data_IF_031832267043
#
_entry.id   IF_031832267043
#
_cell.length_a   1.000
_cell.length_b   1.000
_cell.length_c   1.000
_cell.angle_alpha   90.00
_cell.angle_beta   90.00
_cell.angle_gamma   90.00
#
_symmetry.space_group_name_H-M   'P 1'
#
loop_
_entity.id
_entity.type
_entity.pdbx_description
1 polymer ?
#
# COMPACT_ATOMS: atom_id res chain seq x y z
N UNK A 1 14.61 17.66 -9.02
CA UNK A 1 12.80 17.52 -8.54
C UNK A 1 12.57 16.87 -7.47
N UNK A 2 12.31 17.20 -6.10
CA UNK A 2 12.28 16.24 -5.18
C UNK A 2 10.62 15.81 -5.24
N UNK A 3 10.55 14.86 -5.56
CA UNK A 3 9.61 13.92 -4.99
C UNK A 3 9.39 13.64 -3.47
N UNK A 4 8.47 13.84 -3.33
CA UNK A 4 8.09 13.80 -1.36
C UNK A 4 7.96 12.16 -1.07
N UNK A 5 7.84 11.54 0.25
CA UNK A 5 8.47 10.65 0.64
C UNK A 5 7.56 9.74 0.43
N UNK A 6 7.26 9.25 -1.13
CA UNK A 6 7.19 7.62 -1.50
C UNK A 6 5.73 7.53 -1.77
N UNK A 7 4.99 8.40 -2.53
CA UNK A 7 4.06 7.61 -4.02
C UNK A 7 4.71 6.67 -4.72
N UNK A 8 3.54 5.62 -4.88
CA UNK A 8 4.09 4.63 -6.12
C UNK A 8 3.61 5.80 -7.20
N UNK A 9 4.61 5.63 -8.24
CA UNK A 9 4.38 6.17 -9.67
C UNK A 9 3.75 5.81 -10.64
N UNK A 10 2.64 5.90 -11.49
CA UNK A 10 2.19 5.06 -12.35
C UNK A 10 2.49 6.16 -13.58
N UNK A 11 3.78 5.82 -14.35
CA UNK A 11 3.38 6.38 -15.91
C UNK A 11 2.61 5.55 -16.92
N UNK A 12 2.32 7.31 -17.66
CA UNK A 12 1.64 7.08 -19.18
C UNK A 12 2.59 7.01 -20.30
N UNK A 13 2.65 5.28 -20.93
CA UNK A 13 3.85 5.70 -21.83
C UNK A 13 2.52 5.19 -23.61
N UNK A 14 1.49 5.10 -23.44
CA UNK A 14 0.27 5.38 -24.62
C UNK A 14 0.00 5.94 -24.33
N UNK A 15 -0.08 7.35 -25.62
CA UNK A 15 -0.84 8.11 -25.83
C UNK A 15 -1.82 8.16 -26.58
N UNK A 16 -2.05 7.42 -27.92
CA UNK A 16 -2.59 7.10 -28.57
C UNK A 16 -4.12 7.37 -29.11
N UNK A 17 -4.69 6.46 -27.45
CA UNK A 17 -6.27 6.66 -27.42
C UNK A 17 -6.52 7.37 -25.93
N UNK A 18 -7.39 8.38 -26.17
CA UNK A 18 -7.25 9.47 -24.97
C UNK A 18 -8.68 8.91 -23.85
N UNK A 19 -10.03 8.36 -25.15
CA UNK A 19 -10.82 7.91 -23.88
C UNK A 19 -10.87 6.50 -23.81
N UNK A 20 -9.99 5.74 -24.13
CA UNK A 20 -9.57 4.63 -23.40
C UNK A 20 -8.45 4.58 -22.14
N UNK A 21 -7.67 5.83 -22.29
CA UNK A 21 -6.85 6.16 -21.01
C UNK A 21 -8.15 6.03 -19.90
N UNK A 22 -8.74 7.08 -20.14
CA UNK A 22 -9.71 7.60 -19.18
C UNK A 22 -10.38 6.48 -19.02
N UNK A 23 -10.90 5.60 -19.66
CA UNK A 23 -11.72 4.38 -18.96
C UNK A 23 -11.04 3.28 -18.52
N UNK A 24 -9.67 3.34 -18.61
CA UNK A 24 -9.32 1.52 -18.41
C UNK A 24 -8.45 2.80 -16.81
N UNK A 25 -8.13 3.85 -16.36
CA UNK A 25 -7.41 4.52 -15.39
C UNK A 25 -8.81 5.00 -14.60
N UNK A 26 -10.06 4.93 -14.91
CA UNK A 26 -11.23 4.72 -13.78
C UNK A 26 -11.51 3.80 -13.45
N UNK A 27 -11.15 2.38 -14.35
CA UNK A 27 -11.59 1.22 -13.72
C UNK A 27 -10.52 0.48 -12.98
N UNK A 28 -9.08 1.37 -12.86
CA UNK A 28 -8.07 0.53 -12.12
C UNK A 28 -8.57 1.35 -10.64
N UNK A 29 -8.83 2.49 -10.45
CA UNK A 29 -8.81 3.33 -9.57
C UNK A 29 -9.55 4.09 -9.21
N UNK A 30 -11.15 3.70 -9.27
CA UNK A 30 -12.60 4.53 -9.51
C UNK A 30 -12.39 5.91 -9.88
N UNK A 31 -13.57 6.86 -9.13
CA UNK A 31 -13.45 8.24 -9.69
C UNK A 31 -12.48 8.62 -8.81
N UNK A 32 -11.82 9.74 -8.80
CA UNK A 32 -10.63 10.62 -8.55
C UNK A 32 -11.24 10.91 -6.91
N UNK A 33 -12.68 11.37 -6.74
CA UNK A 33 -12.92 11.69 -5.79
C UNK A 33 -13.09 10.93 -4.21
N UNK A 34 -12.69 9.35 -5.10
CA UNK A 34 -12.86 8.15 -4.05
C UNK A 34 -11.93 7.87 -4.07
N UNK A 35 -10.73 8.38 -4.63
CA UNK A 35 -9.30 7.62 -4.30
C UNK A 35 -8.42 7.84 -3.11
N UNK A 36 -7.98 6.75 -2.87
CA UNK A 36 -7.37 6.76 -1.25
C UNK A 36 -5.84 6.36 -1.59
N UNK A 37 -5.93 5.47 -2.96
CA UNK A 37 -4.42 5.15 -3.17
C UNK A 37 -3.30 5.82 -3.23
N UNK A 38 -2.13 5.31 -2.46
CA UNK A 38 -1.07 6.22 -2.88
C UNK A 38 0.05 6.17 -4.25
N UNK A 39 -1.10 6.25 -4.91
CA UNK A 39 -0.46 6.21 -6.58
C UNK A 39 -0.53 8.05 -7.10
N UNK A 40 0.58 7.94 -7.72
CA UNK A 40 0.84 9.44 -8.22
C UNK A 40 0.88 9.00 -9.82
N UNK A 41 -0.45 10.17 -10.49
CA UNK A 41 -0.10 9.66 -11.93
C UNK A 41 0.93 10.72 -12.59
N UNK A 42 2.10 10.39 -13.56
CA UNK A 42 2.71 10.94 -14.21
C UNK A 42 2.04 10.89 -15.46
N UNK A 43 1.54 11.68 -16.14
CA UNK A 43 1.00 12.33 -17.36
C UNK A 43 1.66 13.41 -18.07
N UNK A 44 3.23 12.90 -18.97
CA UNK A 44 3.84 13.85 -19.26
C UNK A 44 4.27 13.10 -20.79
N UNK A 45 3.53 13.68 -22.15
CA UNK A 45 3.85 13.47 -23.37
C UNK A 45 5.09 12.90 -23.78
N UNK A 46 6.23 13.23 -23.12
CA UNK A 46 7.83 13.44 -23.04
C UNK A 46 7.80 11.57 -23.16
N UNK A 47 6.92 11.14 -22.32
CA UNK A 47 7.29 9.80 -21.73
C UNK A 47 6.50 8.36 -23.54
N UNK A 48 5.73 9.59 -24.11
CA UNK A 48 5.15 8.76 -25.63
C UNK A 48 5.96 7.93 -25.69
N UNK A 49 5.78 6.47 -26.20
CA UNK A 49 5.79 5.38 -27.27
C UNK A 49 7.40 4.97 -26.69
N UNK A 50 7.83 5.35 -25.58
CA UNK A 50 9.03 4.84 -24.74
C UNK A 50 8.88 3.19 -24.13
N UNK A 51 9.57 2.63 -24.24
CA UNK A 51 9.55 1.37 -23.25
C UNK A 51 10.42 1.45 -21.82
N UNK A 52 9.85 0.69 -21.24
CA UNK A 52 9.90 0.19 -19.80
C UNK A 52 11.35 0.49 -19.84
N UNK A 53 12.45 -0.08 -20.64
CA UNK A 53 13.86 -0.26 -19.85
C UNK A 53 14.63 1.13 -20.47
N UNK A 54 13.63 1.86 -21.65
CA UNK A 54 14.26 3.47 -21.61
C UNK A 54 13.41 3.92 -20.35
N UNK A 55 12.40 4.09 -20.28
CA UNK A 55 11.72 4.78 -19.06
C UNK A 55 12.79 4.40 -17.72
N UNK A 56 13.22 3.76 -17.62
CA UNK A 56 13.77 3.12 -16.28
C UNK A 56 15.63 3.64 -16.35
N UNK A 57 15.99 3.69 -17.72
CA UNK A 57 17.09 4.22 -17.72
C UNK A 57 17.39 6.12 -17.38
N UNK A 58 15.92 6.27 -17.95
CA UNK A 58 15.79 8.01 -17.69
C UNK A 58 15.41 8.48 -16.42
N UNK A 59 15.17 7.64 -15.74
CA UNK A 59 14.69 8.12 -14.11
C UNK A 59 16.21 7.83 -13.55
N UNK A 60 16.78 6.82 -14.17
CA UNK A 60 18.47 6.44 -13.12
C UNK A 60 19.72 7.42 -13.25
N UNK A 61 19.28 8.38 -12.24
CA UNK A 61 20.00 9.09 -12.04
C UNK A 61 20.47 9.12 -10.12
N UNK A 62 21.68 7.80 -10.06
CA UNK A 62 22.14 7.40 -8.92
C UNK A 62 21.02 7.20 -7.26
N UNK A 63 20.05 7.59 -7.54
CA UNK A 63 19.07 7.41 -6.70
C UNK A 63 17.56 7.40 -6.76
N UNK A 64 16.59 6.75 -7.61
CA UNK A 64 15.58 6.82 -7.78
C UNK A 64 14.51 7.76 -6.90
N UNK A 65 15.04 7.74 -5.32
CA UNK A 65 13.83 7.74 -4.17
C UNK A 65 12.39 6.97 -4.45
N UNK A 66 12.24 5.88 -5.46
CA UNK A 66 11.37 5.34 -5.78
C UNK A 66 11.49 3.77 -5.15
N UNK A 67 10.43 2.41 -4.91
CA UNK A 67 10.82 1.26 -5.03
C UNK A 67 10.16 0.67 -5.67
N UNK A 68 8.68 1.02 -6.38
CA UNK A 68 7.84 0.28 -7.34
C UNK A 68 7.78 1.80 -8.58
N UNK A 69 7.06 0.71 -9.58
CA UNK A 69 6.71 1.96 -10.65
C UNK A 69 5.64 1.15 -11.04
N UNK A 70 4.09 2.06 -11.53
CA UNK A 70 3.19 1.06 -12.27
C UNK A 70 3.01 1.94 -13.51
N UNK A 71 3.56 1.03 -15.00
CA UNK A 71 3.16 1.21 -15.96
C UNK A 71 2.02 1.51 -17.04
N UNK A 72 1.65 2.17 -17.59
CA UNK A 72 0.26 2.18 -18.36
C UNK A 72 1.20 2.03 -19.99
N UNK A 73 0.98 0.87 -20.61
CA UNK A 73 1.56 1.05 -21.72
C UNK A 73 0.62 0.38 -23.24
N UNK A 74 0.85 0.49 -24.66
CA UNK A 74 0.02 -0.22 -25.41
C UNK A 74 -0.81 -1.35 -25.26
N UNK A 75 -0.08 -2.76 -24.03
CA UNK A 75 -1.18 -3.21 -23.34
C UNK A 75 -1.94 -3.09 -22.71
N UNK A 76 -1.86 -2.07 -22.07
CA UNK A 76 -2.88 -1.40 -21.12
C UNK A 76 -4.07 -1.03 -22.01
N UNK A 77 -3.95 -0.50 -23.19
CA UNK A 77 -4.85 0.36 -23.69
C UNK A 77 -5.86 -1.06 -24.76
N UNK A 78 -5.50 -2.00 -25.10
CA UNK A 78 -5.49 -2.82 -26.15
C UNK A 78 -5.57 -3.97 -25.86
N UNK A 79 -4.99 -4.78 -24.48
CA UNK A 79 -5.15 -6.49 -24.58
C UNK A 79 -6.08 -5.96 -23.14
N UNK A 80 -6.35 -7.41 -23.31
CA UNK A 80 -7.95 -8.47 -22.31
C UNK A 80 -6.83 -7.87 -21.02
N UNK A 81 -7.91 -7.66 -20.27
CA UNK A 81 -8.29 -6.78 -18.73
C UNK A 81 -7.55 -6.03 -18.47
N UNK A 82 -6.97 -5.33 -19.76
CA UNK A 82 -6.33 -4.21 -19.57
C UNK A 82 -4.57 -3.76 -18.37
N UNK A 83 -3.97 -4.88 -18.57
CA UNK A 83 -2.85 -5.03 -17.43
C UNK A 83 -2.04 -3.87 -17.28
N UNK A 84 -2.00 -3.33 -16.28
CA UNK A 84 -0.76 -2.22 -15.88
C UNK A 84 0.16 -3.70 -15.63
N UNK A 85 1.83 -2.89 -15.55
CA UNK A 85 2.40 -3.29 -15.53
C UNK A 85 3.54 -2.95 -14.06
N UNK A 86 3.46 -3.39 -12.94
CA UNK A 86 4.37 -3.47 -12.09
C UNK A 86 5.81 -3.66 -12.56
N UNK A 87 6.75 -2.51 -11.85
CA UNK A 87 8.26 -2.44 -12.02
C UNK A 87 8.10 -2.49 -10.58
N UNK A 88 9.52 -3.42 -10.12
CA UNK A 88 10.75 -2.47 -9.03
C UNK A 88 11.91 -1.80 -9.71
N UNK A 89 12.47 -0.86 -8.73
CA UNK A 89 13.62 -0.29 -8.61
C UNK A 89 14.79 -0.90 -8.39
N UNK A 90 14.68 -1.82 -8.61
CA UNK A 90 16.25 -3.19 -8.59
C UNK A 90 16.77 -3.52 -9.57
N UNK A 91 17.82 -4.16 -9.79
CA UNK A 91 18.72 -4.47 -10.73
C UNK A 91 19.30 -5.94 -10.75
N UNK A 92 18.85 -6.72 -11.32
CA UNK A 92 17.69 -6.52 -12.52
C UNK A 92 16.19 -6.23 -12.10
N UNK A 93 15.29 -5.51 -12.27
CA UNK A 93 14.14 -5.11 -12.61
C UNK A 93 12.96 -6.42 -12.58
N UNK A 94 11.67 -6.55 -11.79
CA UNK A 94 10.99 -7.57 -11.59
C UNK A 94 10.07 -6.64 -12.65
N UNK A 95 8.88 -7.54 -13.15
CA UNK A 95 8.36 -6.93 -13.97
C UNK A 95 6.80 -7.81 -13.70
N UNK A 96 5.44 -7.06 -13.13
CA UNK A 96 4.64 -8.45 -13.25
C UNK A 96 3.42 -7.63 -14.14
N UNK A 97 2.56 -8.17 -14.97
CA UNK A 97 1.47 -7.46 -15.61
C UNK A 97 0.47 -7.50 -14.38
N UNK A 98 -0.52 -7.00 -14.04
CA UNK A 98 -1.32 -6.74 -13.15
C UNK A 98 -2.85 -6.24 -13.67
N UNK A 99 -3.92 -6.89 -13.71
CA UNK A 99 -5.14 -6.85 -14.47
C UNK A 99 -5.59 -5.34 -13.84
N UNK A 100 -6.55 -4.38 -14.59
CA UNK A 100 -7.00 -3.36 -14.30
C UNK A 100 -7.65 -3.25 -12.93
N UNK A 101 -8.28 -4.19 -12.54
CA UNK A 101 -9.30 -4.56 -11.23
C UNK A 101 -8.45 -4.76 -10.22
N UNK A 102 -7.12 -5.33 -10.35
CA UNK A 102 -6.22 -5.16 -8.96
C UNK A 102 -5.45 -3.84 -8.53
N UNK A 103 -5.16 -3.17 -9.66
CA UNK A 103 -4.02 -1.90 -9.42
C UNK A 103 -4.49 -1.37 -7.95
N UNK A 104 -5.23 -0.98 -7.73
CA UNK A 104 -5.21 -0.09 -6.19
C UNK A 104 -4.86 -0.87 -5.02
N UNK A 105 -5.47 -1.53 -5.00
CA UNK A 105 -5.26 -2.71 -3.97
C UNK A 105 -3.85 -3.25 -3.41
N UNK A 106 -3.14 -3.56 -5.02
CA UNK A 106 -1.55 -4.29 -5.10
C UNK A 106 -0.92 -2.92 -4.41
N UNK A 107 -1.29 -1.70 -5.05
CA UNK A 107 -0.63 -0.43 -4.87
C UNK A 107 -0.60 0.00 -3.22
N UNK A 108 -2.10 -0.19 -2.78
CA UNK A 108 -2.25 0.22 -1.42
C UNK A 108 -0.98 -0.91 -0.59
N UNK A 109 -1.07 -2.05 -0.67
CA UNK A 109 -0.38 -2.89 0.01
C UNK A 109 1.54 -2.84 -0.03
N UNK A 110 1.75 -3.11 -0.99
CA UNK A 110 3.00 -2.63 -1.27
C UNK A 110 3.40 -1.29 -0.67
N UNK A 111 2.64 -0.21 -0.56
CA UNK A 111 2.85 1.02 0.17
C UNK A 111 3.08 0.93 1.48
N UNK A 112 1.78 0.63 1.80
CA UNK A 112 2.17 0.09 3.42
C UNK A 112 3.19 -1.07 4.09
N UNK A 113 3.62 -1.56 2.65
CA UNK A 113 4.56 -2.74 3.44
C UNK A 113 4.03 -4.08 3.63
N UNK A 114 2.53 -4.53 3.33
CA UNK A 114 1.70 -5.86 3.82
C UNK A 114 2.47 -6.50 3.24
N UNK A 115 2.53 -6.79 1.61
CA UNK A 115 2.98 -7.36 0.56
C UNK A 115 4.77 -6.83 0.18
N UNK A 116 5.19 -8.11 -0.20
CA UNK A 116 6.16 -7.73 -1.37
C UNK A 116 5.75 -8.41 -2.81
N UNK A 117 6.32 -7.86 -3.77
CA UNK A 117 6.51 -8.10 -5.27
C UNK A 117 6.61 -9.61 -5.03
N UNK A 118 7.00 -10.51 -4.57
CA UNK A 118 7.34 -11.85 -4.78
C UNK A 118 5.56 -12.56 -4.52
N UNK A 119 5.16 -12.17 -3.52
CA UNK A 119 3.81 -12.93 -3.38
C UNK A 119 2.95 -12.59 -4.58
N UNK A 120 3.22 -11.42 -5.15
CA UNK A 120 1.97 -10.79 -6.56
C UNK A 120 2.75 -12.36 -7.49
N UNK A 121 4.15 -11.95 -7.64
CA UNK A 121 4.89 -13.34 -8.46
C UNK A 121 4.24 -14.40 -8.40
N UNK A 122 4.14 -14.80 -7.25
CA UNK A 122 3.60 -16.26 -6.95
C UNK A 122 2.50 -16.31 -6.73
N UNK A 123 1.42 -15.33 -6.73
CA UNK A 123 -0.07 -15.68 -7.46
C UNK A 123 -0.17 -15.12 -8.60
N UNK A 124 0.43 -14.69 -9.37
CA UNK A 124 -0.21 -14.57 -10.66
C UNK A 124 -0.19 -16.14 -11.77
N UNK A 125 -1.41 -15.12 -12.72
CA UNK A 125 -2.00 -17.16 -13.51
C UNK A 125 -0.64 -17.51 -14.19
N UNK A 126 -1.60 -18.66 -14.75
CA UNK A 126 -0.21 -19.31 -15.82
C UNK A 126 0.35 -18.86 -17.29
N UNK A 127 -0.42 -17.39 -17.19
CA UNK A 127 -0.10 -16.69 -18.33
C UNK A 127 0.77 -15.03 -17.89
N UNK A 128 1.28 -15.36 -16.62
CA UNK A 128 1.68 -14.28 -15.74
C UNK A 128 1.33 -12.85 -15.30
N UNK A 129 -0.16 -12.71 -15.52
CA UNK A 129 -0.72 -11.55 -15.34
C UNK A 129 -1.40 -11.89 -13.92
N UNK A 130 -1.34 -10.91 -12.89
CA UNK A 130 -1.86 -10.93 -11.44
C UNK A 130 -3.66 -10.89 -11.81
N UNK A 131 -4.08 -11.97 -11.62
CA UNK A 131 -5.83 -11.36 -11.59
C UNK A 131 -6.94 -11.35 -10.10
N UNK A 132 -5.57 -12.24 -9.43
CA UNK A 132 -6.47 -12.05 -7.56
C UNK A 132 -6.28 -10.97 -6.95
N UNK A 133 -8.31 -10.69 -6.67
CA UNK A 133 -7.71 -10.02 -5.88
C UNK A 133 -7.89 -10.33 -4.25
N UNK A 134 -7.14 -10.28 -3.29
CA UNK A 134 -6.87 -10.75 -2.20
C UNK A 134 -8.20 -11.47 -1.28
N UNK A 135 -8.16 -12.37 -1.19
CA UNK A 135 -7.14 -13.21 -0.09
C UNK A 135 -6.47 -14.38 0.08
N UNK A 136 -5.32 -14.31 0.28
CA UNK A 136 -4.26 -15.31 0.17
C UNK A 136 -4.02 -15.62 2.02
N UNK A 137 -4.80 -14.81 2.44
CA UNK A 137 -5.16 -16.07 3.97
C UNK A 137 -6.04 -17.46 3.36
N UNK A 138 -4.98 -18.45 3.27
CA UNK A 138 -5.46 -19.36 2.61
C UNK A 138 -7.02 -19.41 4.61
N UNK A 139 -7.96 -19.43 3.90
CA UNK A 139 -9.43 -19.53 4.72
C UNK A 139 -9.79 -18.46 5.45
N UNK A 140 -10.70 -17.95 5.49
CA UNK A 140 -10.96 -17.09 7.03
C UNK A 140 -11.49 -18.20 8.33
N UNK A 141 -10.10 -19.33 8.59
CA UNK A 141 -10.70 -19.88 9.76
C UNK A 141 -11.36 -18.65 10.57
N UNK A 142 -12.88 -18.99 10.59
CA UNK A 142 -13.52 -18.87 11.95
C UNK A 142 -13.12 -20.09 12.96
N UNK A 143 -12.39 -19.69 13.90
CA UNK A 143 -11.65 -20.20 15.00
C UNK A 143 -12.80 -19.70 15.78
N UNK A 144 -13.72 -20.58 16.39
CA UNK A 144 -14.11 -20.34 17.70
C UNK A 144 -12.79 -20.94 19.02
N UNK A 145 -12.29 -19.88 19.56
CA UNK A 145 -11.31 -19.62 20.46
C UNK A 145 -12.54 -19.21 21.71
N UNK A 146 -11.35 -20.25 22.59
CA UNK A 146 -12.48 -20.61 23.93
C UNK A 146 -11.12 -19.30 24.68
N UNK A 147 -12.67 -18.59 25.22
CA UNK A 147 -12.14 -17.23 25.54
C UNK A 147 -10.74 -17.68 27.00
N UNK A 148 -10.86 -18.52 27.56
CA UNK A 148 -9.67 -19.29 28.05
C UNK A 148 -7.93 -19.48 27.78
N UNK A 149 -8.32 -19.76 25.97
CA UNK A 149 -6.98 -19.99 25.69
C UNK A 149 -6.89 -18.14 25.10
N UNK A 150 -7.37 -17.29 24.70
CA UNK A 150 -7.05 -16.03 24.53
C UNK A 150 -6.25 -15.59 25.95
N UNK A 151 -6.89 -15.65 27.23
CA UNK A 151 -6.61 -15.46 28.29
C UNK A 151 -4.91 -16.05 28.47
N UNK A 152 -4.43 -17.52 28.22
CA UNK A 152 -3.36 -17.79 28.25
C UNK A 152 -2.41 -17.16 27.49
N UNK A 153 -2.76 -16.67 26.02
CA UNK A 153 -2.38 -16.41 25.30
C UNK A 153 -1.53 -14.66 25.40
N UNK A 154 -2.62 -13.99 26.33
CA UNK A 154 -1.92 -12.45 26.80
C UNK A 154 -1.51 -12.57 27.56
N UNK A 155 -1.26 -13.87 28.43
CA UNK A 155 -0.30 -13.77 29.77
C UNK A 155 -0.44 -12.88 30.58
N UNK A 156 0.16 -12.72 31.92
CA UNK A 156 0.47 -11.81 32.96
C UNK A 156 0.31 -10.58 32.90
N UNK A 157 0.30 -9.96 31.79
CA UNK A 157 0.36 -8.62 31.44
C UNK A 157 -0.75 -7.53 32.16
N UNK A 158 -0.38 -6.10 32.43
CA UNK A 158 -0.70 -5.42 32.66
C UNK A 158 -2.41 -4.98 32.11
N UNK A 159 -2.86 -5.81 31.50
CA UNK A 159 -4.59 -4.96 30.52
C UNK A 159 -4.65 -4.32 31.45
N UNK A 160 -5.42 -3.09 30.88
CA UNK A 160 -6.27 -2.00 31.62
C UNK A 160 -7.83 -2.87 31.82
N UNK A 161 -8.21 -2.72 32.87
CA UNK A 161 -9.70 -3.26 33.40
C UNK A 161 -10.33 -4.75 33.19
N UNK A 162 -10.67 -4.93 34.22
CA UNK A 162 -11.24 -6.55 34.36
C UNK A 162 -11.88 -7.05 33.21
N UNK A 163 -11.92 -8.45 32.84
CA UNK A 163 -12.99 -9.02 31.88
C UNK A 163 -14.55 -8.58 31.79
N UNK A 164 -14.81 -8.03 32.80
CA UNK A 164 -16.08 -7.29 33.13
C UNK A 164 -16.64 -5.87 32.86
N UNK A 165 -15.63 -5.42 32.20
CA UNK A 165 -15.49 -4.28 31.66
C UNK A 165 -15.36 -4.31 30.26
N UNK A 166 -14.39 -5.16 29.69
CA UNK A 166 -14.22 -5.60 28.28
C UNK A 166 -15.46 -6.40 27.86
N UNK A 167 -16.34 -7.11 28.81
CA UNK A 167 -17.62 -7.84 28.29
C UNK A 167 -18.69 -6.73 28.28
N UNK A 168 -18.85 -5.48 29.17
CA UNK A 168 -19.67 -5.22 29.16
C UNK A 168 -19.46 -4.07 27.92
N UNK A 169 -18.34 -3.87 27.56
CA UNK A 169 -17.98 -2.62 25.93
C UNK A 169 -18.53 -3.42 25.10
N UNK A 170 -18.58 -4.68 24.85
CA UNK A 170 -18.58 -5.28 23.50
C UNK A 170 -20.16 -6.04 23.61
N UNK A 171 -21.20 -5.88 24.37
CA UNK A 171 -22.57 -6.38 25.04
C UNK A 171 -23.17 -5.12 24.99
N UNK A 172 -22.68 -4.03 25.16
CA UNK A 172 -23.28 -2.59 25.11
C UNK A 172 -23.85 -2.82 23.63
N UNK A 173 -23.15 -3.08 22.01
CA UNK A 173 -23.39 -3.05 21.14
C UNK A 173 -24.36 -3.72 20.37
N UNK A 174 -25.57 -2.88 20.52
CA UNK A 174 -26.90 -3.21 19.54
C UNK A 174 -26.12 -3.02 17.75
N UNK A 175 -26.28 -4.02 17.29
CA UNK A 175 -25.89 -4.08 15.79
C UNK A 175 -26.34 -2.99 14.92
N UNK A 176 -25.42 -2.39 14.49
CA UNK A 176 -25.48 -1.20 13.65
C UNK A 176 -24.92 0.21 14.06
N UNK A 177 -24.36 0.06 15.26
CA UNK A 177 -22.94 1.31 15.23
C UNK A 177 -21.58 1.24 14.95
N UNK A 178 -20.78 2.24 14.11
CA UNK A 178 -19.90 2.06 13.40
C UNK A 178 -19.12 2.61 14.71
N UNK A 179 -18.21 1.67 15.32
CA UNK A 179 -17.04 2.26 16.49
C UNK A 179 -16.07 3.17 15.58
N UNK A 180 -16.42 4.67 15.50
CA UNK A 180 -15.12 5.88 15.76
C UNK A 180 -14.56 5.62 16.74
N UNK A 181 -13.18 4.67 16.36
CA UNK A 181 -11.85 4.72 16.94
C UNK A 181 -11.47 6.61 16.80
N UNK A 182 -11.65 6.94 17.47
CA UNK A 182 -11.15 8.11 17.52
C UNK A 182 -9.79 7.86 18.81
N UNK A 183 -8.78 8.40 17.44
CA UNK A 183 -6.90 8.00 17.76
C UNK A 183 -6.87 8.19 19.67
N UNK A 184 -6.18 7.34 19.83
CA UNK A 184 -5.88 7.67 21.44
C UNK A 184 -5.05 9.11 21.38
N UNK A 185 -5.39 10.01 22.29
CA UNK A 185 -4.50 11.11 22.64
C UNK A 185 -2.86 10.96 23.07
N UNK A 186 -2.11 12.24 22.40
CA UNK A 186 -0.53 11.40 22.16
C UNK A 186 0.04 11.66 23.75
N UNK A 187 0.07 10.19 24.11
CA UNK A 187 1.11 9.88 25.30
C UNK A 187 1.74 11.30 25.65
N UNK A 188 1.47 11.88 27.10
CA UNK A 188 2.37 12.51 27.86
C UNK A 188 3.76 12.61 27.55
N UNK A 189 4.45 13.39 27.03
CA UNK A 189 5.90 13.42 27.00
C UNK A 189 6.15 13.25 28.71
N UNK A 190 6.99 11.76 28.55
CA UNK A 190 7.78 11.96 30.25
C UNK A 190 8.78 13.29 30.45
N UNK A 191 8.02 13.36 31.65
CA UNK A 191 9.25 14.75 31.85
C UNK A 191 11.00 14.73 31.82
N UNK A 192 11.40 15.77 31.13
CA UNK A 192 12.42 15.75 30.97
C UNK A 192 13.24 15.69 32.31
N UNK A 193 14.16 14.35 33.01
CA UNK A 193 14.94 14.21 34.05
C UNK A 193 15.80 15.49 33.59
N UNK A 194 16.18 16.72 34.32
CA UNK A 194 16.93 17.74 34.44
C UNK A 194 18.40 17.17 34.48
N UNK A 195 19.44 17.49 33.62
CA UNK A 195 20.15 17.27 33.78
C UNK A 195 21.58 18.50 33.01
N UNK A 196 22.46 18.69 33.55
CA UNK A 196 22.95 19.54 33.35
C UNK A 196 22.82 20.91 34.05
N UNK A 197 23.41 22.03 34.63
CA UNK A 197 24.90 22.39 34.75
C UNK A 197 25.33 22.98 35.94
N UNK A 198 26.66 21.75 36.18
CA UNK A 198 27.61 22.53 36.79
C UNK A 198 28.65 23.24 35.67
N UNK A 199 28.93 24.82 36.31
CA UNK A 199 29.19 25.72 35.58
C UNK A 199 31.25 25.89 36.21
N UNK A 200 31.56 25.05 34.86
CA UNK A 200 33.25 25.20 35.12
C UNK A 200 33.46 26.67 34.10
N UNK A 201 33.91 28.00 34.21
CA UNK A 201 35.17 28.16 33.55
C UNK A 201 36.39 29.11 34.69
N UNK A 202 37.49 28.58 34.13
CA UNK A 202 38.32 28.90 34.59
C UNK A 202 38.92 30.33 34.30
N UNK A 203 39.56 31.34 34.90
CA UNK A 203 40.98 31.75 35.22
C UNK A 203 40.83 32.93 36.23
#
# INVERSE_FOLDING_TARGET
>A
MTFPDVDILLFRLDYSNEQAWNNVLRAALGEESERTDPLTIVDDPEFDGIDIDELLAHLNEDDPGYRFLVVADAATLTETDHPFTLVTATSPPHRLPIAVHTVSDVVANLWISNLDIEDYLAGADPDGVYRATLPQRTETQRRTIQVEEIFDAMGDGPWPGSLEEFRRACSSTAPGRDFACSPPSPIPKASTRANRSLPFRRT
#
